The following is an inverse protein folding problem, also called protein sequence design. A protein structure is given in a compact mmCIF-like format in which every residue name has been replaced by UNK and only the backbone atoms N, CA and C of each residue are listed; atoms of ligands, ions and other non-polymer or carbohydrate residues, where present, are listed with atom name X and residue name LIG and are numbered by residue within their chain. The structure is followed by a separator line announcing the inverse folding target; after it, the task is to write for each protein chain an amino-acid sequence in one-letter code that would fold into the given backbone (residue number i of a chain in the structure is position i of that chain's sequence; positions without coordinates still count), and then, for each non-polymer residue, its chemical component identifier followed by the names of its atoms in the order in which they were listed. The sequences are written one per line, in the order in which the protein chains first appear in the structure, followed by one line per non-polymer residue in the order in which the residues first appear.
data_IF_698750496196
#
_entry.id   IF_698750496196
#
_cell.length_a   1.000
_cell.length_b   1.000
_cell.length_c   1.000
_cell.angle_alpha   90.00
_cell.angle_beta   90.00
_cell.angle_gamma   90.00
#
_symmetry.space_group_name_H-M   'P 1'
#
loop_
_entity.id
_entity.type
_entity.pdbx_description
1 polymer ?
#
# COMPACT_ATOMS: atom_id res chain seq x y z
N UNK A 1 -3.58 -0.28 7.81
CA UNK A 1 -4.29 0.91 7.28
C UNK A 1 -6.09 0.51 6.59
N UNK A 2 -7.09 1.30 6.77
CA UNK A 2 -8.45 0.79 6.46
C UNK A 2 -8.41 1.88 4.97
N UNK A 3 -9.14 2.00 4.24
CA UNK A 3 -9.79 3.09 3.32
C UNK A 3 -9.77 4.04 3.50
N UNK A 4 -10.47 4.54 4.87
CA UNK A 4 -10.57 5.96 4.92
C UNK A 4 -9.28 6.35 5.20
N UNK A 5 -8.77 6.23 6.17
CA UNK A 5 -6.91 6.37 6.43
C UNK A 5 -6.45 6.78 5.10
N UNK A 6 -6.32 5.59 3.77
CA UNK A 6 -5.24 5.51 2.68
C UNK A 6 -6.52 6.99 2.38
N UNK A 7 -7.45 7.39 1.76
CA UNK A 7 -8.14 8.15 1.00
C UNK A 7 -8.02 9.92 1.84
N UNK A 8 -7.38 9.70 3.19
CA UNK A 8 -7.01 10.62 3.92
C UNK A 8 -5.60 11.11 3.53
N UNK A 9 -5.34 9.86 3.64
CA UNK A 9 -3.58 10.70 3.15
C UNK A 9 -3.02 11.34 1.82
N UNK A 10 -4.06 10.52 0.74
CA UNK A 10 -4.04 11.07 -0.70
C UNK A 10 -4.40 12.21 -0.52
N UNK A 11 -5.90 13.04 -0.07
CA UNK A 11 -6.52 14.27 -0.10
C UNK A 11 -5.23 15.27 0.67
N UNK A 12 -4.39 14.56 1.50
CA UNK A 12 -3.30 15.44 2.08
C UNK A 12 -2.34 15.97 1.14
N UNK A 13 -1.61 15.01 0.05
CA UNK A 13 -0.72 14.50 -0.71
C UNK A 13 -1.58 15.62 -2.20
N UNK A 14 -2.46 16.38 -2.15
CA UNK A 14 -3.41 16.72 -3.42
C UNK A 14 -3.65 15.92 -4.28
N UNK A 15 -3.72 14.22 -3.73
CA UNK A 15 -4.03 13.25 -5.00
C UNK A 15 -5.73 12.83 -4.52
N UNK A 16 -6.46 13.16 -5.85
CA UNK A 16 -7.87 12.73 -5.62
C UNK A 16 -8.03 10.88 -5.54
N UNK A 17 -8.49 10.63 -4.25
CA UNK A 17 -8.92 9.18 -4.56
C UNK A 17 -8.89 8.30 -5.37
N UNK A 18 -10.90 8.91 -6.07
CA UNK A 18 -11.11 8.48 -7.29
C UNK A 18 -11.89 7.32 -6.78
N UNK A 19 -12.15 6.37 -7.72
CA UNK A 19 -12.99 5.00 -7.85
C UNK A 19 -11.86 3.97 -7.15
N UNK A 20 -10.53 4.66 -7.07
CA UNK A 20 -9.30 3.79 -6.80
C UNK A 20 -9.34 2.36 -5.62
N UNK A 21 -9.20 1.25 -6.11
CA UNK A 21 -9.52 0.13 -5.41
C UNK A 21 -8.17 0.64 -4.03
N UNK A 22 -7.87 -0.13 -2.97
CA UNK A 22 -7.10 -0.18 -2.08
C UNK A 22 -5.54 -0.17 -2.76
N UNK A 23 -5.52 -0.84 -3.13
CA UNK A 23 -4.23 -1.40 -3.89
C UNK A 23 -3.47 -0.17 -4.78
N UNK A 24 -4.25 -0.24 -5.93
CA UNK A 24 -4.22 1.14 -6.78
C UNK A 24 -3.65 2.33 -6.53
N UNK A 25 -4.34 2.86 -5.34
CA UNK A 25 -4.46 3.76 -4.54
C UNK A 25 -3.20 4.13 -3.96
N UNK A 26 -2.92 3.07 -2.77
CA UNK A 26 -1.45 2.65 -2.36
C UNK A 26 -0.31 2.98 -3.30
N UNK A 27 -0.73 1.91 -4.62
CA UNK A 27 0.51 2.09 -5.38
C UNK A 27 0.61 3.91 -6.11
N UNK A 28 -0.35 4.05 -5.99
CA UNK A 28 -0.18 5.95 -6.66
C UNK A 28 0.30 6.51 -5.83
N UNK A 29 -0.11 6.36 -4.69
CA UNK A 29 0.72 7.12 -2.88
C UNK A 29 2.63 6.85 -3.34
N UNK A 30 2.32 5.63 -3.19
CA UNK A 30 4.09 5.02 -3.35
C UNK A 30 4.47 6.41 -4.65
N UNK A 31 3.87 6.40 -5.33
CA UNK A 31 4.99 7.05 -6.71
C UNK A 31 5.04 8.45 -6.15
N UNK A 32 4.06 9.08 -5.53
CA UNK A 32 4.06 10.39 -5.25
C UNK A 32 4.95 10.70 -4.05
N UNK A 33 5.52 9.62 -3.43
CA UNK A 33 6.41 9.58 -2.09
C UNK A 33 7.88 9.05 -2.65
N UNK A 34 7.89 9.18 -4.18
CA UNK A 34 9.69 8.82 -4.66
C UNK A 34 9.68 7.45 -4.72
N UNK A 35 8.57 6.51 -4.18
CA UNK A 35 8.51 5.28 -3.53
C UNK A 35 8.50 4.07 -5.10
N UNK A 36 8.95 2.88 -5.14
CA UNK A 36 8.38 1.93 -6.17
C UNK A 36 7.00 1.68 -6.12
N UNK A 37 5.53 1.45 -6.93
CA UNK A 37 4.63 1.27 -6.89
C UNK A 37 4.29 -0.94 -6.51
N UNK A 38 5.26 -0.97 -5.16
CA UNK A 38 5.21 -2.45 -5.11
C UNK A 38 3.94 -3.04 -4.46
N UNK A 39 3.09 -2.25 -3.78
CA UNK A 39 2.24 -2.85 -2.90
C UNK A 39 1.23 -3.80 -3.71
N UNK A 40 1.79 -4.96 -2.55
CA UNK A 40 0.97 -6.21 -2.84
C UNK A 40 2.03 -7.55 -3.43
N UNK A 41 3.19 -6.78 -4.46
CA UNK A 41 4.21 -7.41 -5.06
C UNK A 41 5.46 -8.30 -4.05
N UNK A 42 5.58 -7.77 -2.83
CA UNK A 42 6.61 -8.54 -1.77
C UNK A 42 6.01 -9.81 -1.54
N UNK A 43 6.02 -11.10 -2.85
CA UNK A 43 5.38 -12.33 -2.47
C UNK A 43 6.02 -13.16 -1.54
N UNK A 44 7.15 -12.80 -1.40
CA UNK A 44 8.32 -13.44 -0.42
C UNK A 44 8.78 -13.05 1.07
N UNK A 45 7.55 -11.97 1.12
CA UNK A 45 7.59 -10.93 3.08
C UNK A 45 8.78 -10.13 2.50
N UNK A 46 10.00 -9.88 1.46
CA UNK A 46 10.63 -8.85 1.54
C UNK A 46 10.54 -8.21 0.60
N UNK A 47 10.93 -6.73 1.26
CA UNK A 47 10.98 -4.90 0.88
C UNK A 47 12.30 -4.72 1.60
N UNK A 48 12.79 -3.95 0.22
CA UNK A 48 14.05 -2.97 0.99
C UNK A 48 13.64 -1.62 0.55
N UNK A 49 12.63 -1.17 0.73
CA UNK A 49 12.17 0.07 1.28
C UNK A 49 11.56 -0.13 2.38
N UNK A 50 12.42 0.08 3.28
CA UNK A 50 11.96 0.20 4.57
C UNK A 50 10.91 1.51 5.58
N UNK A 51 11.54 2.77 4.90
CA UNK A 51 10.60 3.74 5.28
C UNK A 51 9.21 4.20 4.03
N UNK A 52 8.77 2.71 3.72
CA UNK A 52 7.53 2.87 2.98
C UNK A 52 6.32 3.04 3.96
N UNK A 53 5.46 3.79 4.36
CA UNK A 53 4.63 4.25 4.79
C UNK A 53 3.56 3.26 5.19
N UNK A 54 3.40 1.95 3.96
CA UNK A 54 2.55 1.03 3.08
C UNK A 54 3.46 -0.25 3.36
N UNK A 55 4.16 -0.30 3.81
CA UNK A 55 5.19 -1.62 4.53
C UNK A 55 4.63 -2.38 5.11
N UNK A 56 4.22 -2.24 6.44
CA UNK A 56 3.33 -3.24 7.79
C UNK A 56 1.92 -3.42 6.92
N UNK A 57 1.29 -3.01 6.15
CA UNK A 57 -0.23 -3.46 5.19
C UNK A 57 0.18 -4.25 3.90
N UNK A 58 1.53 -4.15 3.44
CA UNK A 58 2.12 -4.72 2.22
C UNK A 58 2.92 -6.63 2.73
N UNK A 59 3.18 -6.33 3.73
CA UNK A 59 3.72 -7.66 4.52
C UNK A 59 3.04 -8.34 5.19
N UNK A 60 2.23 -7.24 5.85
CA UNK A 60 1.07 -8.57 7.24
C UNK A 60 -0.16 -8.73 5.83
N UNK A 61 -0.72 -8.22 4.78
CA UNK A 61 -1.35 -9.02 4.22
C UNK A 61 -1.13 -9.93 3.53
N UNK A 62 0.22 -10.24 3.18
CA UNK A 62 1.04 -10.91 2.66
C UNK A 62 1.00 -12.60 3.39
N UNK A 63 1.12 -12.39 4.81
CA UNK A 63 1.19 -13.20 5.67
C UNK A 63 0.01 -14.23 6.26
N UNK A 64 -0.98 -13.61 5.61
CA UNK A 64 -2.77 -14.00 6.12
C UNK A 64 -3.12 -15.30 4.93
N UNK A 65 -2.76 -15.12 4.02
CA UNK A 65 -2.70 -16.18 3.05
C UNK A 65 -1.95 -17.81 2.91
N UNK A 66 -1.49 -17.92 4.04
CA UNK A 66 -1.35 -19.10 5.21
C UNK A 66 -1.70 -19.92 5.85
N UNK A 67 -3.22 -19.55 6.32
CA UNK A 67 -4.61 -19.80 7.18
C UNK A 67 -5.28 -20.00 6.00
N UNK A 68 -5.62 -20.35 4.53
CA UNK A 68 -7.14 -20.81 3.71
C UNK A 68 -6.24 -22.63 3.77
N UNK A 69 -7.19 -23.08 4.96
CA UNK A 69 -7.46 -24.55 5.04
C UNK A 69 -8.52 -25.06 5.15
#
# INVERSE_FOLDING_TARGET
MNMQEIRAIARQRHMPPGRLKKADLIRALQRLEGNFDCFGSAREGICSQFECLWRKDCLGKNGDAANRK
#
